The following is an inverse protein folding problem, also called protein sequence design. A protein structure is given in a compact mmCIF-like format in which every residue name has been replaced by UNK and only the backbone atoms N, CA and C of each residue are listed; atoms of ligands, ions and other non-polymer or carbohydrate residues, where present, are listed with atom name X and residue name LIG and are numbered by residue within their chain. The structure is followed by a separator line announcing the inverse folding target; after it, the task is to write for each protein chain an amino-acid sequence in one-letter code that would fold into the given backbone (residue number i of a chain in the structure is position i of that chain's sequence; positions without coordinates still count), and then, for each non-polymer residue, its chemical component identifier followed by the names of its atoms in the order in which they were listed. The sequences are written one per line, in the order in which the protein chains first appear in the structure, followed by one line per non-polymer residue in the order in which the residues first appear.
data_IF_812650820970
#
_entry.id   IF_812650820970
#
_cell.length_a   1.000
_cell.length_b   1.000
_cell.length_c   1.000
_cell.angle_alpha   90.00
_cell.angle_beta   90.00
_cell.angle_gamma   90.00
#
_symmetry.space_group_name_H-M   'P 1'
#
loop_
_entity.id
_entity.type
_entity.pdbx_description
1 polymer ?
#
# COMPACT_ATOMS: atom_id res chain seq x y z
N UNK A 1 7.34 3.69 16.53
CA UNK A 1 6.77 5.39 16.21
C UNK A 1 6.92 5.34 15.10
N UNK A 2 5.74 5.86 14.72
CA UNK A 2 5.73 6.74 12.62
C UNK A 2 7.06 7.73 13.30
N UNK A 3 8.08 7.80 11.90
CA UNK A 3 8.79 8.76 11.79
C UNK A 3 8.43 10.20 11.64
N UNK A 4 8.87 11.50 11.59
CA UNK A 4 7.64 12.37 10.98
C UNK A 4 8.39 12.55 9.86
N UNK A 5 8.80 11.69 8.80
CA UNK A 5 8.73 11.73 7.60
C UNK A 5 7.59 10.49 7.14
N UNK A 6 6.93 10.08 7.86
CA UNK A 6 5.41 9.57 7.31
C UNK A 6 4.56 10.54 7.06
N UNK A 7 4.58 11.64 7.60
CA UNK A 7 3.70 13.01 7.51
C UNK A 7 4.33 14.07 6.99
N UNK A 8 5.58 13.99 6.39
CA UNK A 8 6.22 14.95 5.57
C UNK A 8 5.82 15.02 4.29
N UNK A 9 6.27 16.64 3.58
CA UNK A 9 5.51 16.13 2.07
C UNK A 9 4.41 15.66 1.58
N UNK A 10 3.10 16.33 2.45
CA UNK A 10 2.07 15.07 1.58
C UNK A 10 1.71 15.44 0.08
N UNK A 11 1.13 14.92 -0.60
CA UNK A 11 0.91 14.84 -2.21
C UNK A 11 0.29 15.99 -2.24
N UNK A 12 0.91 17.07 -3.43
CA UNK A 12 0.32 17.85 -3.91
C UNK A 12 -1.09 17.54 -4.89
N UNK A 13 -1.78 18.05 -4.51
CA UNK A 13 -3.07 17.61 -5.01
C UNK A 13 -3.27 18.48 -6.36
N UNK A 14 -3.53 17.42 -7.53
CA UNK A 14 -3.45 18.44 -8.80
C UNK A 14 -5.05 17.89 -9.42
N UNK A 15 -6.12 18.41 -9.24
CA UNK A 15 -7.48 18.46 -9.69
C UNK A 15 -7.49 18.23 -11.28
N UNK A 16 -6.44 18.55 -12.24
CA UNK A 16 -6.48 17.91 -13.27
C UNK A 16 -5.58 16.72 -13.43
N UNK A 17 -4.95 15.79 -12.35
CA UNK A 17 -4.68 14.05 -12.60
C UNK A 17 -5.28 13.63 -12.51
N UNK A 18 -5.71 12.74 -13.30
CA UNK A 18 -6.20 11.53 -13.68
C UNK A 18 -7.20 11.70 -14.14
N UNK A 19 -7.74 10.51 -15.05
CA UNK A 19 -8.92 10.14 -15.58
C UNK A 19 -10.11 9.20 -14.45
N UNK A 20 -10.65 9.40 -14.29
CA UNK A 20 -11.25 9.10 -13.14
C UNK A 20 -12.96 9.71 -12.48
N UNK A 21 -13.36 8.66 -11.94
CA UNK A 21 -14.62 9.20 -11.07
C UNK A 21 -14.91 8.66 -9.21
N UNK A 22 -15.77 9.87 -8.89
CA UNK A 22 -15.96 9.77 -7.04
C UNK A 22 -17.24 8.79 -6.87
N UNK A 23 -17.13 7.62 -6.66
CA UNK A 23 -17.86 6.50 -6.29
C UNK A 23 -18.25 6.56 -4.72
N UNK A 24 -19.16 7.36 -4.42
CA UNK A 24 -19.68 7.52 -3.83
C UNK A 24 -19.37 6.06 -2.29
N UNK A 25 -19.81 4.79 -2.43
CA UNK A 25 -19.68 4.13 -2.15
C UNK A 25 -19.57 2.55 -3.40
N UNK A 26 -18.60 2.10 -3.32
CA UNK A 26 -17.76 0.82 -3.49
C UNK A 26 -17.62 0.14 -1.95
N UNK A 27 -18.12 -0.47 -1.74
CA UNK A 27 -18.10 -1.97 -0.80
C UNK A 27 -18.56 -0.89 0.50
N UNK A 28 -19.16 -0.10 0.76
CA UNK A 28 -19.24 0.86 1.49
C UNK A 28 -18.44 1.78 2.18
N UNK A 29 -17.70 2.18 1.28
CA UNK A 29 -16.45 3.32 1.03
C UNK A 29 -16.56 4.17 0.27
N UNK A 30 -16.37 5.30 0.53
CA UNK A 30 -15.98 6.55 -0.64
C UNK A 30 -14.79 6.37 -1.87
N UNK A 31 -15.26 5.71 -2.53
CA UNK A 31 -13.93 5.59 -3.66
C UNK A 31 -13.34 6.54 -4.86
N UNK A 32 -11.94 6.98 -5.13
CA UNK A 32 -12.14 7.44 -6.23
C UNK A 32 -11.45 6.36 -7.56
N UNK A 33 -11.97 6.15 -8.38
CA UNK A 33 -12.13 4.56 -9.57
C UNK A 33 -11.80 5.40 -10.69
N UNK A 34 -10.14 4.48 -11.73
CA UNK A 34 -10.06 5.34 -12.25
C UNK A 34 -9.58 3.70 -13.55
N UNK A 35 -9.62 3.61 -14.97
CA UNK A 35 -9.32 3.10 -15.97
C UNK A 35 -11.03 2.74 -16.51
N UNK A 36 -10.43 1.15 -17.60
CA UNK A 36 -11.49 1.19 -18.11
C UNK A 36 -12.64 0.06 -17.14
N UNK A 37 -13.76 0.29 -17.83
CA UNK A 37 -14.77 -0.42 -16.71
C UNK A 37 -14.93 -2.03 -17.15
N UNK A 38 -14.61 -2.07 -18.18
CA UNK A 38 -14.72 -3.59 -18.80
C UNK A 38 -13.53 -4.54 -18.41
N UNK A 39 -12.23 -3.97 -17.29
CA UNK A 39 -11.36 -4.66 -17.26
C UNK A 39 -11.44 -5.51 -16.01
N UNK A 40 -10.66 -6.90 -16.22
CA UNK A 40 -10.73 -7.88 -15.83
C UNK A 40 -10.38 -8.06 -14.55
N UNK A 41 -9.17 -6.98 -14.54
CA UNK A 41 -8.48 -7.16 -13.51
C UNK A 41 -8.81 -5.57 -12.52
N UNK A 42 -8.27 -5.50 -11.75
CA UNK A 42 -8.65 -4.48 -10.93
C UNK A 42 -7.50 -4.22 -9.52
N UNK A 43 -6.75 -2.79 -8.91
CA UNK A 43 -6.07 -2.83 -8.04
C UNK A 43 -6.58 -2.33 -6.95
N UNK A 44 -6.25 -2.30 -5.88
CA UNK A 44 -7.24 -1.66 -4.71
C UNK A 44 -5.71 -1.32 -4.21
N UNK A 45 -5.60 0.27 -4.17
CA UNK A 45 -4.49 0.97 -3.47
C UNK A 45 -5.46 1.35 -1.85
N UNK A 46 -4.66 0.95 -0.78
CA UNK A 46 -4.51 1.34 0.47
C UNK A 46 -3.71 2.52 1.10
N UNK A 47 -4.44 3.33 0.98
CA UNK A 47 -3.06 4.56 1.77
C UNK A 47 -3.83 5.65 2.46
N UNK A 48 -3.55 6.07 3.67
CA UNK A 48 -3.99 7.02 4.48
C UNK A 48 -4.28 8.43 3.41
N UNK A 49 -3.31 8.47 2.16
CA UNK A 49 -4.44 9.28 1.31
C UNK A 49 -5.61 8.95 0.41
N UNK A 50 -5.48 8.05 0.23
CA UNK A 50 -6.82 7.60 -0.26
C UNK A 50 -8.13 7.08 0.57
N UNK A 51 -8.41 7.63 1.50
CA UNK A 51 -9.74 7.25 2.31
C UNK A 51 -9.89 5.97 2.91
N UNK A 52 -9.24 5.38 3.51
CA UNK A 52 -9.44 4.24 4.68
C UNK A 52 -9.51 4.62 5.62
N UNK A 53 -8.97 5.71 5.79
CA UNK A 53 -9.28 6.54 7.49
C UNK A 53 -10.34 7.23 7.46
N UNK A 54 -11.61 7.48 6.54
CA UNK A 54 -12.64 7.97 6.90
C UNK A 54 -12.89 9.37 7.17
N UNK A 55 -11.52 9.98 6.25
CA UNK A 55 -11.41 11.59 6.32
C UNK A 55 -10.73 12.22 7.65
N UNK A 56 -10.22 11.11 8.42
CA UNK A 56 -9.58 11.22 10.08
C UNK A 56 -8.32 10.72 9.43
N UNK A 57 -6.85 11.42 8.98
CA UNK A 57 -5.53 11.43 8.92
C UNK A 57 -5.06 11.75 10.27
N UNK A 58 -3.86 10.98 10.11
CA UNK A 58 -3.10 11.26 11.62
C UNK A 58 -2.38 12.75 10.99
N UNK A 59 -2.61 13.77 12.05
CA UNK A 59 -2.03 14.85 12.36
C UNK A 59 -1.13 14.94 13.26
N UNK A 60 0.47 15.47 12.78
CA UNK A 60 1.52 15.44 13.69
C UNK A 60 1.85 16.54 14.69
N UNK A 61 1.08 17.57 14.17
CA UNK A 61 0.81 18.98 15.28
C UNK A 61 -0.03 18.73 16.61
N UNK A 62 -0.93 17.57 16.04
CA UNK A 62 -2.23 17.61 17.08
C UNK A 62 -1.33 16.99 18.53
N UNK A 63 -1.32 18.16 19.21
CA UNK A 63 -0.38 17.22 20.57
C UNK A 63 -1.77 16.43 21.49
N UNK A 64 -2.60 17.04 21.56
CA UNK A 64 -3.97 16.31 22.03
C UNK A 64 -4.24 14.72 21.42
N UNK A 65 -3.73 14.62 20.39
CA UNK A 65 -3.67 13.14 19.99
C UNK A 65 -3.10 12.89 19.47
N UNK A 66 -1.81 12.29 20.43
CA UNK A 66 -0.48 11.75 19.30
C UNK A 66 -1.16 9.96 18.52
N UNK A 67 0.04 9.82 18.39
CA UNK A 67 -0.01 9.01 17.06
C UNK A 67 -0.35 7.45 17.55
N UNK A 68 -0.15 7.09 19.00
CA UNK A 68 -0.87 6.03 19.95
C UNK A 68 -1.65 6.16 20.05
N UNK A 69 -2.83 7.38 19.98
CA UNK A 69 -4.13 7.32 20.23
C UNK A 69 -4.83 7.19 18.85
N UNK A 70 -4.01 7.87 18.10
CA UNK A 70 -5.30 8.02 16.65
C UNK A 70 -4.66 6.44 16.30
N UNK A 71 -3.77 5.76 16.40
CA UNK A 71 -3.64 4.40 16.26
C UNK A 71 -4.68 2.97 16.65
N UNK A 72 -5.27 3.68 18.22
CA UNK A 72 -6.20 3.22 18.89
C UNK A 72 -7.52 3.13 18.45
N UNK A 73 -7.58 4.06 17.68
CA UNK A 73 -8.86 4.64 17.04
C UNK A 73 -8.92 3.82 15.45
N UNK A 74 -8.10 3.68 14.66
CA UNK A 74 -7.66 3.37 13.56
C UNK A 74 -7.38 1.92 13.81
N UNK A 75 -7.53 0.53 14.23
CA UNK A 75 -7.02 -0.55 14.48
C UNK A 75 -6.95 -1.19 12.78
N UNK A 76 -5.71 -1.60 12.49
CA UNK A 76 -5.62 -2.61 11.61
C UNK A 76 -6.81 -3.40 10.98
N UNK A 77 -7.14 -4.20 11.86
CA UNK A 77 -8.20 -5.17 11.96
C UNK A 77 -9.92 -4.47 11.12
N UNK A 78 -9.98 -3.53 10.83
CA UNK A 78 -11.40 -2.57 10.99
C UNK A 78 -10.80 -2.71 9.39
N UNK A 79 -9.90 -1.83 9.05
CA UNK A 79 -9.33 -1.89 7.21
C UNK A 79 -9.18 -2.97 6.69
N UNK A 80 -8.58 -3.98 7.45
CA UNK A 80 -8.69 -5.23 5.80
C UNK A 80 -9.98 -5.82 6.35
N UNK A 81 -11.22 -5.56 7.52
CA UNK A 81 -12.53 -6.17 7.24
C UNK A 81 -13.30 -5.31 6.30
N UNK A 82 -12.91 -3.87 6.37
CA UNK A 82 -13.90 -3.37 5.55
C UNK A 82 -13.00 -3.31 3.82
N UNK A 83 -11.70 -3.79 4.03
CA UNK A 83 -11.37 -3.69 2.54
C UNK A 83 -12.30 -4.98 1.72
N UNK A 84 -12.47 -5.76 2.56
CA UNK A 84 -13.00 -7.22 2.16
C UNK A 84 -14.49 -6.51 1.05
N UNK A 85 -15.45 -5.88 1.95
CA UNK A 85 -16.35 -5.54 0.89
C UNK A 85 -16.15 -4.50 -0.59
N UNK A 86 -14.44 -4.16 -0.59
CA UNK A 86 -14.70 -3.39 -1.46
C UNK A 86 -14.27 -4.22 -2.89
N UNK A 87 -13.21 -5.48 -2.42
CA UNK A 87 -12.88 -6.45 -2.97
C UNK A 87 -13.98 -7.09 -3.59
N UNK A 88 -15.61 -7.47 -2.95
CA UNK A 88 -16.57 -8.20 -3.22
C UNK A 88 -17.41 -7.23 -4.23
N UNK A 89 -17.60 -6.04 -4.19
CA UNK A 89 -18.21 -5.30 -5.05
C UNK A 89 -17.38 -4.84 -5.83
N UNK A 90 -16.07 -5.15 -6.26
CA UNK A 90 -15.49 -4.79 -7.13
C UNK A 90 -15.45 -6.43 -8.45
N UNK A 91 -15.68 -7.58 -7.92
CA UNK A 91 -15.74 -8.88 -8.47
C UNK A 91 -17.89 -8.87 -9.04
N UNK A 92 -18.55 -8.02 -7.93
CA UNK A 92 -19.54 -8.10 -8.63
C UNK A 92 -19.60 -6.75 -9.63
N UNK A 93 -18.94 -6.41 -9.97
CA UNK A 93 -18.64 -5.27 -11.28
C UNK A 93 -18.02 -6.00 -12.52
N UNK A 94 -17.78 -7.57 -12.34
CA UNK A 94 -17.39 -8.23 -13.38
C UNK A 94 -15.30 -8.32 -13.10
N UNK A 95 -14.61 -7.63 -12.63
CA UNK A 95 -13.49 -7.97 -11.75
C UNK A 95 -13.06 -9.53 -11.93
N UNK A 96 -12.35 -10.03 -12.31
CA UNK A 96 -11.60 -11.28 -11.83
C UNK A 96 -10.85 -11.63 -11.30
N UNK A 97 -9.81 -10.71 -11.36
CA UNK A 97 -8.94 -10.27 -10.24
C UNK A 97 -8.53 -9.30 -10.35
N UNK A 98 -8.16 -9.31 -8.50
CA UNK A 98 -7.96 -8.29 -7.81
C UNK A 98 -6.49 -8.28 -6.85
N UNK A 99 -5.61 -7.26 -7.35
CA UNK A 99 -4.80 -6.81 -6.76
C UNK A 99 -4.84 -5.94 -5.56
N UNK A 100 -3.58 -6.18 -4.54
CA UNK A 100 -4.00 -4.44 -3.64
C UNK A 100 -2.21 -3.86 -3.57
N UNK A 101 -2.00 -2.87 -3.42
CA UNK A 101 -1.21 -1.90 -3.45
C UNK A 101 -1.01 -0.85 -1.95
N UNK A 102 -0.13 -1.33 -0.84
CA UNK A 102 -0.53 -0.87 0.36
C UNK A 102 0.82 0.12 0.47
N UNK A 103 0.32 1.08 1.33
CA UNK A 103 1.94 1.98 1.36
C UNK A 103 1.34 2.30 2.63
N UNK A 104 2.97 2.67 3.75
CA UNK A 104 3.16 2.59 5.20
C UNK A 104 2.24 1.89 5.86
N UNK A 105 1.07 2.11 6.37
CA UNK A 105 0.28 1.24 7.41
C UNK A 105 -0.89 0.67 6.47
N UNK A 106 -0.92 0.93 5.35
CA UNK A 106 -1.65 -0.20 3.96
C UNK A 106 -1.43 -1.75 3.81
N UNK A 107 0.04 -1.27 4.14
CA UNK A 107 0.99 -2.76 3.77
C UNK A 107 0.33 -3.75 4.39
N UNK A 108 0.12 -3.54 5.90
CA UNK A 108 -0.39 -4.46 6.72
C UNK A 108 -1.61 -4.91 6.90
N UNK A 109 -2.40 -4.05 6.19
CA UNK A 109 -4.47 -4.53 5.48
C UNK A 109 -3.69 -5.55 4.11
N UNK A 110 -2.84 -4.95 3.62
CA UNK A 110 -2.22 -5.77 1.99
C UNK A 110 -1.67 -7.18 2.69
N UNK A 111 -1.07 -7.46 3.18
CA UNK A 111 -0.37 -8.31 3.88
C UNK A 111 -1.56 -9.67 5.05
N UNK A 112 -2.36 -8.98 5.43
CA UNK A 112 -3.55 -9.68 5.56
C UNK A 112 -4.66 -10.43 4.66
N UNK A 113 -4.73 -9.40 3.78
CA UNK A 113 -5.45 -9.80 2.55
C UNK A 113 -4.70 -10.65 1.31
N UNK A 114 -3.61 -10.78 1.73
CA UNK A 114 -2.51 -11.84 1.14
C UNK A 114 -2.86 -13.16 1.57
N UNK A 115 -2.72 -13.58 3.04
CA UNK A 115 -2.57 -14.14 4.03
C UNK A 115 -4.31 -14.66 3.99
N UNK A 116 -5.13 -14.01 3.52
CA UNK A 116 -6.66 -14.76 3.50
C UNK A 116 -6.75 -15.27 2.49
N UNK A 117 -5.83 -14.86 1.39
CA UNK A 117 -6.37 -15.38 0.29
C UNK A 117 -7.28 -14.53 -0.66
N UNK A 118 -7.55 -13.09 0.18
CA UNK A 118 -8.94 -12.03 -1.16
C UNK A 118 -8.33 -11.62 -2.27
N UNK A 119 -7.18 -11.38 -2.42
CA UNK A 119 -6.20 -10.63 -3.97
C UNK A 119 -5.23 -11.67 -3.98
N UNK A 120 -4.94 -11.51 -5.42
CA UNK A 120 -4.01 -12.32 -6.36
C UNK A 120 -2.91 -11.74 -6.36
N UNK A 121 -2.56 -10.61 -5.90
CA UNK A 121 -1.45 -10.11 -6.50
C UNK A 121 -1.19 -8.79 -5.68
N UNK A 122 -0.01 -8.78 -4.40
CA UNK A 122 0.37 -7.98 -3.29
C UNK A 122 1.22 -6.96 -3.94
N UNK A 123 1.19 -5.37 -3.18
CA UNK A 123 2.40 -4.38 -3.36
C UNK A 123 2.71 -4.08 -2.24
N UNK A 124 3.59 -3.63 -1.66
CA UNK A 124 3.89 -3.07 -0.53
C UNK A 124 4.99 -2.25 -0.40
N UNK A 125 5.04 -0.92 -0.10
CA UNK A 125 5.36 0.31 -0.53
C UNK A 125 5.82 0.28 0.88
N UNK A 126 7.16 0.98 1.06
CA UNK A 126 7.37 1.34 2.57
C UNK A 126 6.84 0.51 4.03
N UNK A 127 6.80 -0.88 4.46
CA UNK A 127 5.79 -1.37 4.36
C UNK A 127 5.86 -1.08 6.80
N UNK A 128 4.83 -0.69 7.49
CA UNK A 128 4.39 -0.20 8.60
C UNK A 128 3.97 -1.54 9.40
N UNK A 129 3.82 -1.95 10.54
CA UNK A 129 3.47 -3.06 11.55
C UNK A 129 3.54 -4.19 10.75
N UNK A 130 3.95 -4.74 9.59
CA UNK A 130 4.42 -5.99 8.94
C UNK A 130 5.16 -6.92 9.94
N UNK A 131 4.92 -8.04 10.08
CA UNK A 131 6.46 -8.53 10.83
C UNK A 131 6.49 -9.51 10.02
N UNK A 132 7.60 -10.64 10.19
CA UNK A 132 8.25 -11.89 9.27
C UNK A 132 6.93 -13.13 9.25
N UNK A 133 6.63 -13.12 10.66
CA UNK A 133 5.31 -13.90 10.69
C UNK A 133 4.46 -14.16 9.66
N UNK A 134 3.99 -12.23 9.64
CA UNK A 134 3.25 -11.94 7.85
C UNK A 134 3.12 -12.81 6.93
N UNK A 135 4.48 -12.34 6.51
CA UNK A 135 5.23 -12.37 5.54
C UNK A 135 5.34 -14.17 5.33
N UNK A 136 5.58 -15.17 6.40
CA UNK A 136 5.50 -16.66 5.87
C UNK A 136 3.97 -17.28 5.35
N UNK A 137 2.54 -16.22 5.85
CA UNK A 137 2.00 -16.75 5.81
C UNK A 137 1.15 -15.86 4.11
N UNK A 138 1.72 -15.51 4.15
CA UNK A 138 1.08 -14.80 3.02
C UNK A 138 0.92 -15.79 1.35
N UNK A 139 -0.12 -16.14 0.86
CA UNK A 139 -0.78 -16.77 -0.14
C UNK A 139 -0.65 -16.63 -2.01
N UNK A 140 -0.56 -15.22 -2.10
CA UNK A 140 -0.35 -14.92 -3.52
C UNK A 140 1.42 -14.22 -3.69
N UNK A 141 1.35 -13.63 -5.01
CA UNK A 141 2.60 -13.31 -5.21
C UNK A 141 2.86 -11.72 -4.73
N UNK A 142 4.04 -11.38 -4.01
CA UNK A 142 4.24 -10.43 -3.08
C UNK A 142 5.49 -9.41 -3.96
N UNK A 143 5.28 -8.55 -3.83
CA UNK A 143 6.20 -7.18 -4.31
C UNK A 143 6.48 -6.54 -2.47
N UNK A 144 7.81 -6.61 -2.39
CA UNK A 144 8.33 -5.56 -0.87
C UNK A 144 9.47 -4.00 -1.61
N UNK A 145 9.01 -3.01 -1.69
CA UNK A 145 9.64 -2.13 -1.93
C UNK A 145 9.95 -1.61 -0.74
N UNK A 146 11.20 -1.65 -0.43
CA UNK A 146 11.80 -0.55 1.36
C UNK A 146 12.81 -0.07 0.94
N UNK A 147 12.51 1.30 1.80
CA UNK A 147 13.73 2.40 1.36
C UNK A 147 14.78 2.47 2.89
N UNK A 148 16.14 2.52 2.13
CA UNK A 148 17.60 2.33 2.52
C UNK A 148 17.15 3.07 3.87
N UNK A 149 16.95 4.41 4.22
CA UNK A 149 16.78 5.61 5.51
C UNK A 149 15.70 5.06 6.25
N UNK A 150 14.98 4.41 6.15
CA UNK A 150 13.41 3.87 6.78
C UNK A 150 14.12 3.23 7.80
N UNK A 151 13.34 4.18 9.06
CA UNK A 151 13.59 3.18 10.27
C UNK A 151 12.35 2.28 10.93
N UNK A 152 11.12 2.66 10.82
CA UNK A 152 10.05 2.20 10.83
C UNK A 152 10.06 0.46 10.04
N UNK A 153 10.41 0.58 8.30
CA UNK A 153 11.33 -0.85 7.85
C UNK A 153 12.50 -0.82 7.90
N UNK A 154 13.27 -0.99 8.48
CA UNK A 154 14.68 -0.61 8.21
C UNK A 154 15.25 -2.29 7.33
N UNK A 155 16.09 -1.72 5.89
CA UNK A 155 16.68 -2.68 5.70
C UNK A 155 16.95 -4.26 5.97
N UNK A 156 17.54 -4.55 7.31
CA UNK A 156 17.66 -5.59 8.18
C UNK A 156 15.82 -6.51 7.77
N UNK A 157 15.30 -5.41 8.08
CA UNK A 157 13.57 -6.38 8.06
C UNK A 157 13.42 -6.90 7.04
N UNK A 158 13.24 -5.84 6.12
CA UNK A 158 12.97 -5.88 4.57
C UNK A 158 13.79 -7.50 3.85
N UNK A 159 15.02 -7.26 4.14
CA UNK A 159 15.85 -8.85 4.15
C UNK A 159 15.47 -9.65 4.49
N UNK A 160 15.06 -9.61 5.91
CA UNK A 160 14.05 -11.09 6.50
C UNK A 160 13.17 -11.59 5.61
N UNK A 161 12.33 -10.55 5.46
CA UNK A 161 11.00 -10.88 4.20
C UNK A 161 11.60 -11.49 2.64
N UNK A 162 12.55 -11.09 2.08
CA UNK A 162 12.94 -11.65 1.36
C UNK A 162 14.20 -13.09 1.58
N UNK A 163 14.23 -12.97 2.60
CA UNK A 163 15.09 -14.42 3.26
C UNK A 163 13.78 -15.55 3.19
N UNK A 164 12.80 -15.35 3.79
CA UNK A 164 11.52 -15.82 4.12
C UNK A 164 10.44 -16.24 2.78
N UNK A 165 10.30 -15.26 1.93
CA UNK A 165 10.08 -15.22 0.92
C UNK A 165 10.88 -16.22 -0.45
N UNK A 166 12.21 -16.33 -0.40
CA UNK A 166 12.77 -17.51 -1.31
C UNK A 166 12.56 -18.78 -0.54
N UNK A 167 12.25 -18.79 0.69
CA UNK A 167 12.20 -20.16 0.83
C UNK A 167 11.08 -20.46 0.86
N UNK A 168 10.16 -19.92 0.36
CA UNK A 168 8.85 -20.49 -0.49
C UNK A 168 8.83 -20.28 -2.03
N UNK A 169 9.30 -21.63 -2.38
CA UNK A 169 9.16 -21.65 -3.90
C UNK A 169 8.17 -21.65 -4.48
N UNK A 170 6.99 -21.41 -3.84
CA UNK A 170 5.04 -21.55 -4.18
C UNK A 170 4.94 -20.14 -4.59
N UNK A 171 5.80 -19.04 -4.07
CA UNK A 171 4.92 -17.98 -4.55
C UNK A 171 6.19 -16.75 -4.59
N UNK A 172 5.95 -16.19 -6.40
CA UNK A 172 6.94 -15.24 -6.98
C UNK A 172 6.85 -14.11 -5.40
N UNK A 173 7.55 -13.37 -5.63
CA UNK A 173 8.32 -12.12 -5.36
C UNK A 173 9.36 -11.62 -5.48
N UNK A 174 8.93 -10.39 -5.51
CA UNK A 174 10.17 -9.53 -5.24
C UNK A 174 10.51 -8.35 -4.64
N UNK A 175 11.51 -7.97 -4.20
CA UNK A 175 12.19 -7.03 -2.92
C UNK A 175 12.93 -6.11 -3.35
N UNK A 176 13.04 -4.97 -2.97
CA UNK A 176 13.63 -3.64 -3.97
C UNK A 176 14.09 -3.32 -2.81
N UNK A 177 15.44 -2.70 -2.22
CA UNK A 177 15.58 -1.35 -1.24
C UNK A 177 16.13 -0.59 -2.18
N UNK A 178 15.17 0.55 -1.93
CA UNK A 178 15.67 2.29 -2.64
C UNK A 178 16.41 2.83 -1.90
N UNK A 179 18.33 3.25 -2.36
CA UNK A 179 18.83 3.79 -1.84
C UNK A 179 18.44 5.36 -1.88
N UNK A 180 18.80 6.27 -0.65
CA UNK A 180 19.00 7.42 -0.48
C UNK A 180 17.27 7.76 -0.19
N UNK A 181 16.75 7.35 -0.29
CA UNK A 181 15.15 7.63 0.16
C UNK A 181 14.97 7.30 1.90
N UNK A 182 13.62 7.62 1.88
CA UNK A 182 13.02 7.50 3.50
C UNK A 182 11.73 7.08 3.60
N UNK A 183 11.28 6.85 4.87
CA UNK A 183 9.99 6.16 4.65
C UNK A 183 9.05 7.29 4.26
N UNK A 184 8.08 6.53 3.43
CA UNK A 184 6.89 7.51 2.63
C UNK A 184 6.91 7.75 1.51
N UNK A 185 8.44 7.75 1.08
CA UNK A 185 8.78 7.85 -0.49
C UNK A 185 7.97 7.74 -1.91
N UNK A 186 7.60 6.92 -1.66
CA UNK A 186 6.46 6.35 -2.91
C UNK A 186 5.35 7.52 -3.45
N UNK A 187 5.22 8.27 -1.83
CA UNK A 187 3.85 9.03 -2.30
C UNK A 187 3.91 10.40 -1.62
N UNK A 188 5.03 10.49 -0.59
CA UNK A 188 5.54 11.66 -0.21
C UNK A 188 6.74 12.08 -0.31
N UNK A 189 7.01 12.67 -1.85
CA UNK A 189 9.01 13.19 -2.29
C UNK A 189 8.22 14.82 -2.42
N UNK A 190 9.53 15.64 -2.48
CA UNK A 190 9.37 16.55 -3.18
C UNK A 190 9.61 16.81 -3.97
N UNK A 191 8.58 17.22 -4.87
CA UNK A 191 8.63 17.74 -6.78
C UNK A 191 9.97 17.97 -7.01
N UNK A 192 10.67 18.68 -6.07
CA UNK A 192 11.76 19.89 -6.51
C UNK A 192 13.48 18.74 -6.02
N UNK A 193 12.93 17.49 -5.86
CA UNK A 193 14.23 16.62 -5.60
C UNK A 193 13.75 15.82 -6.77
N UNK A 194 14.41 15.69 -7.61
CA UNK A 194 14.72 15.27 -8.74
C UNK A 194 15.26 13.40 -8.40
N UNK A 195 15.85 13.53 -7.34
CA UNK A 195 16.28 11.81 -7.17
C UNK A 195 15.09 11.03 -6.30
N UNK A 196 14.82 12.29 -5.51
CA UNK A 196 13.22 11.64 -4.84
C UNK A 196 11.94 11.30 -6.07
N UNK A 197 11.95 11.75 -6.74
CA UNK A 197 11.16 12.10 -7.99
C UNK A 197 11.39 10.70 -9.03
N UNK A 198 12.41 10.30 -9.14
CA UNK A 198 13.01 9.45 -9.71
C UNK A 198 12.91 8.18 -9.42
N UNK A 199 13.16 7.88 -7.84
CA UNK A 199 12.58 6.73 -7.38
C UNK A 199 11.49 6.80 -6.69
N UNK A 200 10.14 7.80 -6.83
CA UNK A 200 9.38 7.41 -6.63
C UNK A 200 8.15 6.79 -7.81
N UNK A 201 8.59 7.53 -8.97
CA UNK A 201 8.56 7.23 -10.63
C UNK A 201 9.46 5.48 -10.70
N UNK A 202 10.05 4.90 -10.01
CA UNK A 202 10.69 3.51 -10.22
C UNK A 202 9.95 2.75 -9.57
N UNK A 203 9.80 3.27 -8.20
CA UNK A 203 8.62 2.38 -7.54
C UNK A 203 6.89 2.19 -8.33
N UNK A 204 7.07 3.25 -8.67
CA UNK A 204 5.45 3.10 -9.67
C UNK A 204 5.75 2.10 -10.88
N UNK A 205 6.28 2.10 -11.27
CA UNK A 205 7.29 1.31 -12.39
C UNK A 205 7.03 0.15 -11.89
N UNK A 206 8.23 -0.50 -10.65
CA UNK A 206 7.91 -1.69 -10.30
C UNK A 206 7.03 -2.12 -9.83
N UNK A 207 5.65 -1.26 -9.29
CA UNK A 207 4.40 -1.83 -9.02
C UNK A 207 3.29 -2.24 -10.07
N UNK A 208 3.88 -0.91 -11.41
CA UNK A 208 2.75 -1.16 -12.46
C UNK A 208 3.05 -3.12 -12.94
N UNK A 209 4.73 -3.26 -13.18
CA UNK A 209 5.40 -4.15 -13.84
C UNK A 209 4.88 -5.71 -13.24
N UNK A 210 4.92 -5.43 -11.68
CA UNK A 210 4.43 -6.48 -11.02
C UNK A 210 3.13 -6.84 -11.14
N UNK A 211 2.13 -6.18 -10.93
CA UNK A 211 0.50 -6.29 -11.21
C UNK A 211 0.62 -6.70 -12.93
N UNK A 212 0.79 -6.52 -13.78
CA UNK A 212 0.89 -6.79 -15.00
C UNK A 212 1.84 -8.30 -15.17
N UNK A 213 2.56 -8.58 -14.60
CA UNK A 213 2.60 -9.95 -14.32
C UNK A 213 1.95 -10.84 -14.03
N UNK A 214 1.37 -10.45 -12.77
CA UNK A 214 0.33 -11.49 -12.20
C UNK A 214 -1.12 -11.45 -12.04
N UNK A 215 -1.98 -10.38 -12.30
CA UNK A 215 -3.13 -10.22 -12.40
C UNK A 215 -3.49 -10.13 -13.85
N UNK A 216 -3.68 -11.56 -14.46
CA UNK A 216 -4.15 -11.70 -15.91
C UNK A 216 -5.10 -11.35 -16.26
#
# INVERSE_FOLDING_TARGET
MASPQCCADPPTLNPAGGEGRVVDSLGGIAAYVAGVRESKAAVVLISDIFDFLHGDPFVPENADRPIQVWIKEHPLGKAFEEAKPVIAALKEQGVSTVGAAGYCWGAKVVAELAKANEIQAAVMSHPSAVTVDDIKEVKCPIAVLGAENDKTSPPELVKQFEQVLSSNTGIAHFVKIFPGVSHGWAVRYKNEDAGAVKSAEEALSDMIDWFNKNLN
#
